data_IF_596813891719
#
_entry.id   IF_596813891719
#
_cell.length_a   1.000
_cell.length_b   1.000
_cell.length_c   1.000
_cell.angle_alpha   90.00
_cell.angle_beta   90.00
_cell.angle_gamma   90.00
#
_symmetry.space_group_name_H-M   'P 1'
#
loop_
_entity.id
_entity.type
_entity.pdbx_description
1 polymer ?
#
# COMPACT_ATOMS: atom_id res chain seq x y z
N UNK A 1 -21.27 28.11 8.94
CA UNK A 1 -21.08 27.17 9.16
C UNK A 1 -19.92 26.55 8.06
N UNK A 2 -18.67 25.63 8.72
CA UNK A 2 -17.72 25.38 8.12
C UNK A 2 -17.85 23.88 9.03
N UNK A 3 -18.31 22.79 8.49
CA UNK A 3 -17.91 21.44 9.18
C UNK A 3 -16.89 21.53 8.21
N UNK A 4 -15.40 20.98 8.49
CA UNK A 4 -14.30 20.63 8.34
C UNK A 4 -14.44 19.30 8.30
N UNK A 5 -15.18 18.46 7.56
CA UNK A 5 -14.91 16.77 7.87
C UNK A 5 -14.64 16.39 6.27
N UNK A 6 -13.19 16.36 6.71
CA UNK A 6 -12.16 15.98 5.48
C UNK A 6 -12.97 14.71 5.27
N UNK A 7 -13.71 13.94 5.48
CA UNK A 7 -14.01 12.38 5.61
C UNK A 7 -16.03 12.77 6.02
N UNK A 8 -16.57 11.99 4.82
CA UNK A 8 -17.94 11.91 4.53
C UNK A 8 -18.54 10.43 4.53
N UNK A 9 -19.11 10.11 3.76
CA UNK A 9 -20.06 9.13 4.12
C UNK A 9 -18.54 7.84 3.72
N UNK A 10 -19.30 6.39 4.70
CA UNK A 10 -18.57 5.73 4.50
C UNK A 10 -19.68 4.69 4.26
N UNK A 11 -19.86 4.05 3.06
CA UNK A 11 -20.65 2.58 2.32
C UNK A 11 -19.71 1.44 2.41
N UNK A 12 -19.98 0.62 3.21
CA UNK A 12 -18.95 -0.67 3.20
C UNK A 12 -20.12 -1.70 3.04
N UNK A 13 -19.65 -3.27 2.72
CA UNK A 13 -20.09 -4.50 2.61
C UNK A 13 -19.21 -5.28 2.73
N UNK A 14 -19.30 -6.05 3.56
CA UNK A 14 -18.68 -7.23 4.16
C UNK A 14 -18.93 -9.15 4.63
N UNK A 15 -18.25 -9.69 4.28
CA UNK A 15 -18.55 -11.14 4.76
C UNK A 15 -17.37 -11.51 5.04
N UNK A 16 -17.40 -12.00 6.76
CA UNK A 16 -16.61 -12.86 7.52
C UNK A 16 -16.78 -13.91 8.01
N UNK A 17 -16.15 -14.80 7.76
CA UNK A 17 -15.89 -16.33 7.83
C UNK A 17 -14.65 -17.16 8.92
N UNK A 18 -14.40 -17.13 10.07
CA UNK A 18 -13.61 -17.63 10.64
C UNK A 18 -13.26 -18.19 12.28
N UNK A 19 -12.54 -18.48 12.71
CA UNK A 19 -12.17 -19.02 14.25
C UNK A 19 -11.38 -18.92 14.70
N UNK A 20 -11.26 -18.19 16.07
CA UNK A 20 -10.08 -17.67 16.70
C UNK A 20 -9.61 -16.16 16.53
N UNK A 21 -9.26 -15.88 17.55
CA UNK A 21 -9.00 -14.69 17.27
C UNK A 21 -7.39 -13.80 17.49
N UNK A 22 -6.50 -14.95 17.97
CA UNK A 22 -5.11 -14.66 17.95
C UNK A 22 -4.34 -14.90 16.30
N UNK A 23 -3.73 -13.86 15.90
CA UNK A 23 -3.14 -13.68 14.67
C UNK A 23 -2.20 -15.39 14.14
N UNK A 24 -1.83 -15.68 15.17
CA UNK A 24 -0.91 -17.07 14.95
C UNK A 24 -1.61 -18.34 14.62
N UNK A 25 -2.93 -18.03 15.22
CA UNK A 25 -3.99 -19.10 15.01
C UNK A 25 -5.25 -19.24 14.42
N UNK A 26 -5.51 -17.96 14.01
CA UNK A 26 -6.51 -17.28 13.30
C UNK A 26 -6.87 -18.19 11.83
N UNK A 27 -8.03 -18.53 11.36
CA UNK A 27 -8.50 -18.85 10.61
C UNK A 27 -9.92 -18.31 9.81
N UNK A 28 -9.52 -16.87 8.98
CA UNK A 28 -10.40 -16.36 9.20
C UNK A 28 -10.27 -15.93 7.42
N UNK A 29 -11.44 -16.19 6.43
CA UNK A 29 -11.86 -15.73 5.29
C UNK A 29 -12.83 -14.08 5.54
N UNK A 30 -12.40 -13.04 4.61
CA UNK A 30 -13.00 -12.04 4.51
C UNK A 30 -13.38 -11.35 3.60
N UNK A 31 -14.23 -11.22 2.67
CA UNK A 31 -14.69 -10.58 1.02
C UNK A 31 -15.59 -9.54 1.58
N UNK A 32 -14.97 -8.26 1.19
CA UNK A 32 -15.30 -7.14 1.27
C UNK A 32 -15.35 -5.81 0.17
N UNK A 33 -16.35 -5.21 0.15
CA UNK A 33 -16.28 -4.08 -0.87
C UNK A 33 -17.16 -2.76 0.10
N UNK A 34 -15.75 -1.81 -0.56
CA UNK A 34 -16.21 -0.30 -0.38
C UNK A 34 -16.63 0.09 -1.40
N UNK A 35 -18.62 0.19 -1.83
CA UNK A 35 -19.52 0.46 -2.31
C UNK A 35 -19.39 2.35 -2.35
N UNK A 36 -18.92 3.05 -1.37
CA UNK A 36 -18.49 4.88 -1.50
C UNK A 36 -17.68 4.63 0.18
N UNK A 37 -16.84 6.03 -0.60
CA UNK A 37 -15.80 6.67 0.62
C UNK A 37 -15.72 7.95 0.28
N UNK A 38 -16.78 8.51 0.81
CA UNK A 38 -16.48 10.61 0.51
C UNK A 38 -15.41 10.73 1.38
N UNK A 39 -14.00 11.13 0.86
CA UNK A 39 -13.08 11.56 1.48
C UNK A 39 -12.23 12.86 0.48
N UNK A 40 -11.85 13.86 1.00
CA UNK A 40 -11.20 14.71 1.05
C UNK A 40 -11.70 15.95 -0.27
N UNK A 41 -13.14 15.71 -0.52
CA UNK A 41 -14.26 15.88 -1.44
C UNK A 41 -14.34 14.77 -2.60
N UNK A 42 -13.37 14.28 -2.96
CA UNK A 42 -13.89 13.38 -3.47
C UNK A 42 -14.14 12.03 -3.07
N UNK A 43 -15.26 11.15 -3.83
CA UNK A 43 -16.15 10.12 -3.94
C UNK A 43 -15.16 8.68 -4.54
N UNK A 44 -14.12 8.30 -3.64
CA UNK A 44 -14.12 6.34 -4.18
C UNK A 44 -14.93 5.31 -3.80
N UNK A 45 -14.86 4.59 -4.81
CA UNK A 45 -16.19 3.66 -5.10
C UNK A 45 -15.64 2.50 -5.73
N UNK A 46 -16.56 1.42 -5.66
CA UNK A 46 -16.18 -0.42 -6.15
C UNK A 46 -15.06 -0.96 -5.76
N UNK A 47 -14.35 -0.44 -4.29
CA UNK A 47 -13.35 -1.21 -3.83
C UNK A 47 -13.50 -2.82 -3.61
N UNK A 48 -12.74 -3.59 -4.10
CA UNK A 48 -12.57 -4.81 -3.73
C UNK A 48 -11.73 -5.61 -2.93
N UNK A 49 -12.18 -6.39 -1.74
CA UNK A 49 -11.14 -6.54 -0.77
C UNK A 49 -11.73 -8.06 -0.69
N UNK A 50 -9.99 -8.87 -0.69
CA UNK A 50 -9.77 -10.08 -0.08
C UNK A 50 -8.83 -10.60 0.64
N UNK A 51 -9.38 -10.84 1.94
CA UNK A 51 -8.25 -11.04 3.16
C UNK A 51 -8.68 -12.93 3.78
N UNK A 52 -7.67 -13.60 3.12
CA UNK A 52 -7.83 -14.64 4.26
C UNK A 52 -6.53 -14.73 5.61
N UNK A 53 -6.71 -15.50 5.97
CA UNK A 53 -5.70 -15.84 7.21
C UNK A 53 -5.86 -17.48 7.51
N UNK A 54 -4.88 -17.94 7.52
CA UNK A 54 -4.96 -19.72 7.91
C UNK A 54 -3.49 -19.45 9.21
N UNK A 55 -3.89 -19.54 10.17
CA UNK A 55 -2.86 -19.59 11.24
C UNK A 55 -1.44 -19.74 11.07
N UNK A 56 -1.49 -18.02 11.08
CA UNK A 56 -0.24 -17.28 10.53
C UNK A 56 -0.07 -16.88 9.51
N UNK A 57 -0.20 -17.61 8.49
CA UNK A 57 -0.23 -17.18 7.23
C UNK A 57 -1.32 -16.21 6.69
N UNK A 58 -1.23 -14.66 6.30
CA UNK A 58 -2.28 -13.80 5.50
C UNK A 58 -2.12 -13.60 3.93
N UNK A 59 -2.95 -13.70 4.03
CA UNK A 59 -2.94 -13.06 2.38
C UNK A 59 -4.02 -11.76 2.12
N UNK A 60 -4.02 -11.00 1.33
CA UNK A 60 -4.70 -9.64 0.87
C UNK A 60 -4.63 -9.41 -0.43
N UNK A 61 -5.84 -9.03 -1.01
CA UNK A 61 -6.20 -8.55 -2.41
C UNK A 61 -7.05 -7.51 -2.17
N UNK A 62 -6.36 -6.40 -3.34
CA UNK A 62 -7.48 -5.46 -3.56
C UNK A 62 -7.16 -4.62 -4.27
N UNK A 63 -8.52 -4.67 -4.78
CA UNK A 63 -8.72 -3.93 -6.54
C UNK A 63 -9.32 -2.62 -6.38
N UNK A 64 -8.73 -1.64 -6.59
CA UNK A 64 -9.62 -0.09 -6.86
C UNK A 64 -9.95 -0.23 -8.38
N UNK A 65 -10.92 -0.04 -8.95
CA UNK A 65 -11.35 0.39 -10.26
C UNK A 65 -11.70 1.91 -10.75
N UNK A 66 -11.59 2.24 -9.41
CA UNK A 66 -11.86 4.00 -9.28
C UNK A 66 -11.26 4.65 -10.61
N UNK A 67 -11.65 5.67 -11.16
CA UNK A 67 -11.16 6.39 -12.26
C UNK A 67 -9.74 7.25 -11.93
N UNK A 68 -10.13 7.41 -10.93
CA UNK A 68 -8.61 8.46 -10.49
C UNK A 68 -7.54 7.63 -9.23
N UNK A 69 -8.02 6.62 -9.05
CA UNK A 69 -6.98 5.61 -8.42
C UNK A 69 -7.29 4.09 -9.10
N UNK A 70 -6.78 3.90 -9.78
CA UNK A 70 -6.98 2.50 -10.77
C UNK A 70 -5.67 2.00 -10.22
N UNK A 71 -5.77 0.65 -9.22
CA UNK A 71 -4.91 0.10 -8.71
C UNK A 71 -5.23 -1.33 -8.00
N UNK A 72 -4.21 -1.94 -8.10
CA UNK A 72 -3.97 -3.45 -7.73
C UNK A 72 -2.88 -3.46 -6.71
N UNK A 73 -3.61 -4.31 -5.58
CA UNK A 73 -2.33 -4.48 -5.10
C UNK A 73 -2.84 -6.42 -4.02
N UNK A 74 -1.81 -7.12 -3.88
CA UNK A 74 -1.60 -8.12 -3.79
C UNK A 74 -0.68 -8.34 -2.37
N UNK A 75 -0.90 -8.87 -1.42
CA UNK A 75 0.06 -8.71 -0.09
C UNK A 75 0.16 -10.42 0.46
N UNK A 76 1.22 -10.96 1.23
CA UNK A 76 1.22 -11.35 1.65
C UNK A 76 2.01 -11.39 3.69
N UNK A 77 1.10 -11.81 4.03
CA UNK A 77 2.46 -11.50 5.65
C UNK A 77 2.53 -13.16 6.03
N UNK A 78 3.51 -13.31 7.36
CA UNK A 78 3.77 -14.49 8.13
C UNK A 78 3.85 -14.19 9.17
N UNK A 79 2.98 -14.33 10.52
CA UNK A 79 2.77 -14.48 11.56
C UNK A 79 3.13 -14.95 12.57
N UNK A 80 3.71 -16.29 11.80
CA UNK A 80 4.56 -17.39 12.62
C UNK A 80 5.72 -17.08 13.62
N UNK A 81 6.63 -16.19 12.84
CA UNK A 81 7.93 -15.96 13.61
C UNK A 81 7.48 -14.45 14.51
N UNK A 82 8.38 -14.39 15.59
CA UNK A 82 8.79 -13.72 16.56
C UNK A 82 8.24 -12.03 15.89
N UNK A 83 8.87 -12.02 14.76
CA UNK A 83 8.85 -11.20 13.68
C UNK A 83 8.10 -11.53 12.36
N UNK A 84 7.43 -10.88 12.29
CA UNK A 84 6.13 -10.76 10.92
C UNK A 84 7.21 -10.88 9.87
N UNK A 85 7.00 -12.03 8.58
CA UNK A 85 7.48 -11.22 7.29
C UNK A 85 6.39 -10.90 6.90
N UNK A 86 6.86 -9.89 5.62
CA UNK A 86 5.55 -9.29 4.62
C UNK A 86 6.19 -9.13 3.39
N UNK A 87 5.32 -9.87 2.37
CA UNK A 87 5.92 -9.35 1.01
C UNK A 87 4.71 -8.60 0.42
N UNK A 88 4.48 -7.60 -0.87
CA UNK A 88 3.76 -7.12 -1.27
C UNK A 88 4.27 -6.68 -3.21
N UNK A 89 3.12 -6.72 -3.57
CA UNK A 89 3.14 -6.22 -4.78
C UNK A 89 1.98 -5.12 -5.08
N UNK A 90 2.08 -3.71 -5.72
CA UNK A 90 1.30 -2.61 -5.71
C UNK A 90 1.76 -2.51 -6.82
N UNK A 91 0.35 -2.23 -7.90
CA UNK A 91 0.29 -2.08 -9.60
C UNK A 91 -0.54 -0.76 -9.56
N UNK A 92 -0.03 0.12 -9.80
CA UNK A 92 -1.06 1.56 -9.89
C UNK A 92 -1.05 2.23 -11.40
N UNK A 93 -2.26 1.52 -11.99
CA UNK A 93 -2.38 2.10 -13.32
C UNK A 93 -2.32 3.32 -13.49
N UNK A 94 -3.23 3.82 -12.76
CA UNK A 94 -3.33 5.40 -12.83
C UNK A 94 -3.77 6.12 -11.74
N UNK A 95 -2.90 7.39 -10.86
CA UNK A 95 -3.69 8.22 -9.69
C UNK A 95 -3.50 9.55 -10.44
N UNK A 96 -4.91 10.21 -10.01
CA UNK A 96 -5.05 11.78 -10.67
C UNK A 96 -5.04 12.40 -8.91
N UNK A 97 -3.84 12.72 -8.79
CA UNK A 97 -4.02 13.46 -7.60
C UNK A 97 -4.65 15.35 -7.34
N UNK A 98 -4.75 15.81 -8.42
CA UNK A 98 -5.45 17.11 -9.08
C UNK A 98 -7.35 16.40 -8.90
N UNK A 99 -7.59 15.09 -9.48
CA UNK A 99 -8.85 15.29 -9.50
C UNK A 99 -8.98 14.29 -8.11
N UNK A 100 -8.55 14.10 -7.48
CA UNK A 100 -8.77 13.66 -5.75
C UNK A 100 -8.56 14.77 -4.95
N UNK A 101 -8.44 15.89 -5.20
CA UNK A 101 -8.44 17.13 -4.70
C UNK A 101 -7.12 16.97 -3.65
N UNK A 102 -5.99 16.53 -3.78
CA UNK A 102 -4.30 16.20 -2.89
C UNK A 102 -3.73 17.63 -3.43
N UNK A 103 -3.76 18.04 -4.98
CA UNK A 103 -2.62 18.63 -5.30
C UNK A 103 -3.56 19.85 -6.18
N UNK A 104 -3.27 21.48 -6.50
CA UNK A 104 -3.77 21.80 -7.01
C UNK A 104 -3.66 21.49 -8.40
N UNK A 105 -2.25 21.50 -9.02
CA UNK A 105 -1.64 21.40 -9.77
C UNK A 105 -1.89 19.80 -10.84
N UNK A 106 -1.82 19.90 -11.96
CA UNK A 106 -2.63 18.49 -12.87
C UNK A 106 -1.12 17.41 -12.76
N UNK A 107 -1.26 16.16 -11.19
CA UNK A 107 -0.26 15.62 -10.69
C UNK A 107 -1.12 14.32 -11.46
N UNK A 108 -0.14 13.28 -12.56
CA UNK A 108 -0.44 12.13 -11.85
C UNK A 108 0.13 10.99 -12.28
N UNK A 109 -0.18 9.84 -11.69
CA UNK A 109 1.35 8.52 -11.13
C UNK A 109 0.96 7.49 -11.64
N UNK A 110 1.85 6.83 -12.41
CA UNK A 110 1.86 5.31 -12.31
C UNK A 110 2.70 4.62 -12.28
N UNK A 111 2.88 3.23 -11.64
CA UNK A 111 4.42 2.90 -11.49
C UNK A 111 3.79 1.28 -10.83
N UNK A 112 4.85 0.57 -10.36
CA UNK A 112 5.05 -0.36 -10.00
C UNK A 112 5.43 -0.63 -8.62
N UNK A 113 5.12 -1.04 -7.07
CA UNK A 113 5.91 -0.94 -6.06
C UNK A 113 5.86 -2.81 -5.67
N UNK A 114 7.42 -3.07 -5.38
CA UNK A 114 7.34 -4.52 -4.67
C UNK A 114 8.04 -4.25 -3.66
N UNK A 115 7.69 -5.39 -2.59
CA UNK A 115 8.70 -5.48 -1.13
C UNK A 115 8.16 -6.84 -0.84
N UNK A 116 10.09 -6.99 0.10
CA UNK A 116 10.33 -8.06 0.22
C UNK A 116 10.69 -8.18 1.93
N UNK A 117 10.16 -8.51 3.10
CA UNK A 117 10.75 -7.64 4.18
C UNK A 117 10.23 -9.23 4.92
N UNK A 118 12.06 -9.85 5.58
CA UNK A 118 12.17 -10.51 6.11
C UNK A 118 11.74 -10.70 7.53
N UNK A 119 11.57 -9.26 8.47
CA UNK A 119 11.12 -8.63 9.31
C UNK A 119 10.32 -7.27 9.53
N UNK A 120 9.32 -7.24 8.99
CA UNK A 120 8.64 -5.97 9.34
C UNK A 120 7.77 -5.01 10.47
N UNK A 121 9.11 -5.58 11.80
CA UNK A 121 8.70 -4.91 13.11
C UNK A 121 9.64 -2.82 12.82
N UNK A 122 9.18 -2.12 12.27
CA UNK A 122 9.68 -0.65 12.71
C UNK A 122 11.63 -0.95 13.17
N UNK A 123 11.33 -1.46 14.61
CA UNK A 123 12.80 -1.65 15.44
C UNK A 123 13.68 -2.65 14.51
N UNK A 124 12.64 -3.46 14.09
CA UNK A 124 14.14 -4.51 13.14
C UNK A 124 13.36 -4.78 12.27
N UNK A 125 13.42 -3.82 11.28
CA UNK A 125 13.42 -3.52 9.65
C UNK A 125 14.66 -4.31 8.82
N UNK A 126 13.88 -5.27 8.14
CA UNK A 126 14.80 -6.32 7.46
C UNK A 126 14.17 -6.54 5.93
N UNK A 127 14.59 -5.91 5.14
CA UNK A 127 14.21 -6.17 3.74
C UNK A 127 14.70 -5.70 2.31
N UNK A 128 13.87 -4.91 1.63
CA UNK A 128 13.76 -4.37 -0.05
C UNK A 128 12.54 -4.54 -0.15
N UNK A 129 12.25 -2.77 -0.87
CA UNK A 129 11.45 -2.81 -1.60
C UNK A 129 11.70 -1.86 -2.57
N UNK A 130 11.07 -2.14 -4.08
CA UNK A 130 11.45 -1.37 -5.02
C UNK A 130 10.11 -0.59 -5.61
N UNK A 131 10.42 0.12 -6.54
CA UNK A 131 9.57 1.05 -7.23
C UNK A 131 10.19 0.92 -8.99
N UNK A 132 9.58 0.69 -9.68
CA UNK A 132 9.84 0.20 -11.06
C UNK A 132 8.86 0.84 -12.14
N UNK A 133 9.12 1.38 -13.01
CA UNK A 133 7.99 1.81 -14.21
C UNK A 133 7.50 3.03 -14.19
N UNK A 134 7.92 3.77 -13.19
CA UNK A 134 7.41 5.28 -12.14
C UNK A 134 7.53 5.66 -13.17
N UNK A 135 6.28 6.72 -13.62
CA UNK A 135 5.43 7.71 -15.00
C UNK A 135 4.87 8.61 -14.01
N UNK A 136 5.64 9.60 -14.04
CA UNK A 136 4.87 11.09 -13.00
C UNK A 136 4.42 12.12 -13.96
N UNK A 137 3.26 12.55 -14.29
CA UNK A 137 2.76 13.41 -15.46
C UNK A 137 2.73 14.94 -14.13
N UNK A 138 3.64 15.56 -14.40
CA UNK A 138 3.28 16.88 -13.89
C UNK A 138 2.90 18.35 -15.10
N UNK A 139 1.93 18.75 -14.67
CA UNK A 139 0.99 19.63 -15.92
C UNK A 139 0.98 19.07 -17.07
N UNK A 140 2.11 19.88 -18.19
CA UNK A 140 2.62 19.46 -19.65
C UNK A 140 3.78 18.37 -19.54
N UNK A 141 4.93 18.16 -18.25
CA UNK A 141 5.82 17.93 -18.45
C UNK A 141 5.69 16.10 -17.91
N UNK A 142 6.65 15.06 -18.58
CA UNK A 142 6.37 13.80 -18.25
C UNK A 142 8.16 13.31 -17.87
N UNK A 143 7.82 12.61 -16.57
CA UNK A 143 9.65 12.04 -15.94
C UNK A 143 9.31 10.30 -15.49
N UNK A 144 9.61 9.97 -16.24
CA UNK A 144 10.23 8.79 -16.20
C UNK A 144 11.40 8.41 -15.31
N UNK A 145 10.92 7.37 -14.23
CA UNK A 145 12.15 6.78 -13.06
C UNK A 145 12.34 5.63 -13.85
N UNK A 146 13.45 5.33 -13.88
CA UNK A 146 14.05 3.92 -13.77
C UNK A 146 13.41 2.81 -12.11
N UNK A 147 14.72 3.10 -12.11
CA UNK A 147 14.09 2.13 -10.30
C UNK A 147 14.50 3.05 -9.05
N UNK A 148 13.70 3.10 -8.43
CA UNK A 148 14.09 3.37 -7.00
C UNK A 148 13.95 2.12 -5.96
N UNK A 149 14.97 1.80 -5.39
CA UNK A 149 15.31 0.54 -4.23
C UNK A 149 15.39 0.98 -2.91
N UNK A 150 14.71 0.81 -1.68
CA UNK A 150 14.78 0.65 -0.60
C UNK A 150 15.40 -0.26 0.14
N UNK A 151 16.51 -0.59 0.78
CA UNK A 151 17.13 -1.78 1.60
C UNK A 151 17.24 -1.35 3.04
N UNK A 152 16.47 -2.06 3.93
CA UNK A 152 16.42 -1.99 5.04
C UNK A 152 16.83 -2.93 5.82
N UNK A 153 17.99 -2.54 6.88
CA UNK A 153 19.33 -3.92 7.53
C UNK A 153 18.86 -3.12 8.93
N UNK A 154 18.52 -4.50 9.66
CA UNK A 154 18.21 -3.71 11.11
C UNK A 154 19.17 -5.24 12.14
N UNK A 155 20.00 -4.81 12.68
CA UNK A 155 21.36 -5.62 13.83
C UNK A 155 20.77 -4.86 15.60
N UNK A 156 21.56 -5.75 16.07
CA UNK A 156 21.02 -5.32 17.42
C UNK A 156 22.08 -4.05 17.77
N UNK A 157 22.20 -3.55 17.00
CA UNK A 157 23.66 -2.72 17.62
C UNK A 157 23.84 -1.56 16.37
N UNK A 158 22.79 -1.64 15.18
CA UNK A 158 22.50 -0.73 14.08
C UNK A 158 21.37 -1.01 13.27
N UNK A 159 21.02 0.25 12.94
CA UNK A 159 19.57 0.34 11.84
C UNK A 159 19.85 0.95 10.84
N UNK A 160 20.01 0.83 9.29
CA UNK A 160 20.64 0.85 8.43
C UNK A 160 19.17 1.28 6.97
N UNK A 161 19.42 2.15 6.33
CA UNK A 161 18.29 2.69 5.31
C UNK A 161 19.00 2.85 4.27
N UNK A 162 19.04 2.53 3.26
CA UNK A 162 19.67 2.68 1.82
C UNK A 162 18.66 3.17 0.82
N UNK A 163 18.68 4.29 0.67
CA UNK A 163 17.48 4.83 -0.98
C UNK A 163 18.49 4.92 -2.12
N UNK A 164 18.38 3.97 -2.91
CA UNK A 164 19.25 4.27 -4.17
C UNK A 164 17.91 4.50 -5.10
N UNK A 165 18.56 5.33 -6.35
CA UNK A 165 17.73 5.62 -7.37
C UNK A 165 18.73 6.31 -8.65
N UNK A 166 18.60 6.56 -9.63
CA UNK A 166 19.08 7.66 -10.34
C UNK A 166 19.82 8.80 -10.54
N UNK A 167 18.73 9.06 -9.66
CA UNK A 167 19.14 10.49 -9.16
C UNK A 167 19.56 11.01 -7.96
N UNK A 168 19.15 9.84 -6.85
CA UNK A 168 19.42 10.26 -5.45
C UNK A 168 19.66 9.30 -5.13
N UNK A 169 21.07 9.16 -4.31
CA UNK A 169 21.74 8.25 -3.75
C UNK A 169 21.39 8.85 -2.22
N UNK A 170 20.70 8.07 -0.60
CA UNK A 170 20.77 8.41 0.40
C UNK A 170 21.02 7.22 1.37
N UNK A 171 21.48 7.86 2.71
CA UNK A 171 21.83 6.92 3.54
C UNK A 171 22.03 7.07 4.74
N UNK A 172 21.10 6.52 5.53
CA UNK A 172 21.03 6.95 7.09
C UNK A 172 21.10 5.67 8.08
N UNK A 173 21.86 6.22 8.77
CA UNK A 173 22.25 5.47 10.24
C UNK A 173 22.35 5.97 11.41
#
# INVERSE_FOLDING_TARGET
MKMDSTLGILSFEGKIKGKGTDPKKLMANFDGKVNRLDAMGYRYHDIDMDISADKGAMKASILSPDPNINLKLNASANMKSTYPKVAFELLVDSINLQKLHLMQDAVSYRGKLSGNFSTADPNFLNGEAHITNSLIRYNSDRYALDTVSLLAKADTSRNQLVLRSDFLNAHLV
#
